data_IF_586044027173
#
_entry.id   IF_586044027173
#
_cell.length_a   1.000
_cell.length_b   1.000
_cell.length_c   1.000
_cell.angle_alpha   90.00
_cell.angle_beta   90.00
_cell.angle_gamma   90.00
#
_symmetry.space_group_name_H-M   'P 1'
#
loop_
_entity.id
_entity.type
_entity.pdbx_description
1 polymer ?
#
# COMPACT_ATOMS: atom_id res chain seq x y z
N UNK A 1 10.84 19.21 -9.69
CA UNK A 1 10.70 20.43 -9.60
C UNK A 1 11.59 21.36 -9.89
N UNK A 2 10.71 22.51 -10.41
CA UNK A 2 11.85 23.67 -10.83
C UNK A 2 11.31 25.09 -10.97
N UNK A 3 12.52 25.56 -10.72
CA UNK A 3 11.91 26.94 -10.94
C UNK A 3 11.47 27.85 -12.44
N UNK A 4 10.29 28.42 -11.94
CA UNK A 4 9.30 29.16 -13.12
C UNK A 4 10.35 29.68 -13.57
N UNK A 5 10.69 30.89 -12.67
CA UNK A 5 11.80 31.78 -13.53
C UNK A 5 12.62 31.91 -14.33
N UNK A 6 13.15 30.74 -13.93
CA UNK A 6 14.63 30.34 -14.65
C UNK A 6 14.17 29.22 -15.85
N UNK A 7 12.81 28.97 -15.52
CA UNK A 7 12.64 27.70 -16.52
C UNK A 7 13.20 26.04 -16.37
N UNK A 8 13.39 25.51 -17.37
CA UNK A 8 14.11 24.08 -17.03
C UNK A 8 15.44 24.63 -17.27
N UNK A 9 16.89 24.15 -16.29
CA UNK A 9 17.68 23.86 -17.22
C UNK A 9 18.71 23.30 -17.54
N UNK A 10 19.93 23.17 -18.14
CA UNK A 10 20.90 21.66 -18.26
C UNK A 10 20.59 20.56 -17.24
N UNK A 11 20.88 20.96 -16.10
CA UNK A 11 20.85 20.11 -15.01
C UNK A 11 19.21 19.42 -14.81
N UNK A 12 18.19 20.13 -14.53
CA UNK A 12 16.83 19.41 -14.91
C UNK A 12 16.56 18.48 -15.85
N UNK A 13 17.37 18.79 -17.25
CA UNK A 13 17.30 17.71 -17.98
C UNK A 13 17.99 16.60 -17.65
N UNK A 14 18.99 16.43 -17.37
CA UNK A 14 19.87 15.52 -16.88
C UNK A 14 19.15 14.65 -16.26
N UNK A 15 18.57 15.40 -15.01
CA UNK A 15 17.79 14.71 -14.42
C UNK A 15 16.43 13.57 -14.59
N UNK A 16 15.90 14.15 -15.45
CA UNK A 16 14.61 14.05 -16.34
C UNK A 16 15.26 12.96 -17.45
N UNK A 17 16.36 12.80 -17.76
CA UNK A 17 17.19 11.79 -19.13
C UNK A 17 17.66 10.85 -17.84
N UNK A 18 17.72 10.95 -16.52
CA UNK A 18 18.54 9.89 -15.61
C UNK A 18 17.09 8.81 -14.98
N UNK A 19 15.77 9.04 -15.73
CA UNK A 19 14.80 8.52 -14.85
C UNK A 19 14.32 7.58 -15.71
N UNK A 20 13.83 6.29 -15.27
CA UNK A 20 13.06 5.36 -15.83
C UNK A 20 11.69 5.83 -17.04
N UNK A 21 11.66 5.50 -18.12
CA UNK A 21 10.71 5.93 -19.02
C UNK A 21 9.09 5.42 -18.88
N UNK A 22 9.85 4.21 -17.95
CA UNK A 22 7.92 3.91 -17.56
C UNK A 22 7.51 4.38 -16.44
N UNK A 23 8.04 5.08 -16.09
CA UNK A 23 7.18 5.78 -14.66
C UNK A 23 6.93 7.57 -14.67
N UNK A 24 5.70 7.60 -14.60
CA UNK A 24 4.87 8.47 -14.90
C UNK A 24 5.91 9.91 -14.20
N UNK A 25 5.67 10.81 -15.15
CA UNK A 25 6.66 12.03 -14.86
C UNK A 25 5.51 13.29 -14.69
N UNK A 26 5.65 14.29 -13.67
CA UNK A 26 5.07 15.43 -13.47
C UNK A 26 5.77 16.37 -13.26
N UNK A 27 6.59 17.30 -14.03
CA UNK A 27 7.00 18.34 -13.78
C UNK A 27 6.74 19.73 -12.68
N UNK A 28 7.29 19.96 -11.98
CA UNK A 28 6.53 21.21 -11.54
C UNK A 28 7.02 22.30 -11.37
N UNK A 29 6.45 23.14 -11.39
CA UNK A 29 6.63 24.81 -12.10
C UNK A 29 6.48 25.40 -11.14
N UNK A 30 7.36 25.51 -9.68
CA UNK A 30 7.27 26.85 -8.44
C UNK A 30 7.71 27.74 -8.46
N UNK A 31 7.23 28.67 -7.96
CA UNK A 31 7.37 30.30 -8.24
C UNK A 31 6.56 31.22 -8.89
N UNK A 32 5.25 30.66 -9.32
CA UNK A 32 4.49 31.48 -10.60
C UNK A 32 4.11 32.99 -9.97
N UNK A 33 4.64 33.06 -8.14
CA UNK A 33 4.26 34.58 -7.74
C UNK A 33 4.91 35.31 -8.32
N UNK A 34 6.32 34.57 -8.88
CA UNK A 34 7.05 35.67 -9.15
C UNK A 34 7.53 35.63 -10.81
N UNK A 35 6.93 35.03 -11.63
CA UNK A 35 6.46 34.56 -13.08
C UNK A 35 5.61 35.78 -13.83
N UNK A 36 4.32 35.58 -12.85
CA UNK A 36 3.01 35.67 -13.43
C UNK A 36 2.06 34.77 -13.78
N UNK A 37 2.88 33.75 -14.17
CA UNK A 37 1.96 32.70 -14.41
C UNK A 37 1.00 31.95 -13.88
N UNK A 38 -0.18 31.42 -14.51
CA UNK A 38 -1.57 31.17 -13.67
C UNK A 38 -1.04 30.00 -13.59
N UNK A 39 -2.10 29.42 -12.25
CA UNK A 39 -2.05 28.25 -11.75
C UNK A 39 -2.80 27.30 -12.57
N UNK A 40 -1.92 26.23 -13.53
CA UNK A 40 -2.81 25.26 -14.65
C UNK A 40 -1.86 24.14 -14.51
N UNK A 41 -2.32 22.64 -14.83
CA UNK A 41 -2.36 21.83 -14.90
C UNK A 41 -2.19 21.58 -16.53
N UNK A 42 -1.31 20.93 -17.18
CA UNK A 42 -1.58 21.23 -18.65
C UNK A 42 -0.59 19.67 -19.00
N UNK A 43 -0.43 19.14 -20.36
CA UNK A 43 0.56 18.16 -20.96
C UNK A 43 1.24 19.28 -21.97
N UNK A 44 2.15 18.78 -21.61
CA UNK A 44 3.12 19.31 -22.91
C UNK A 44 4.14 18.45 -23.34
N UNK A 45 4.30 18.17 -24.43
CA UNK A 45 5.17 17.21 -25.07
C UNK A 45 5.16 15.28 -24.72
N UNK A 46 3.93 15.13 -24.11
CA UNK A 46 3.53 13.77 -23.23
C UNK A 46 3.83 13.96 -21.73
N UNK A 47 4.61 15.20 -21.60
CA UNK A 47 4.91 15.30 -20.03
C UNK A 47 3.97 16.20 -19.15
N UNK A 48 3.24 15.72 -17.87
CA UNK A 48 2.32 16.25 -17.04
C UNK A 48 3.17 17.58 -16.47
N UNK A 49 2.38 18.54 -17.01
CA UNK A 49 3.41 20.08 -16.20
C UNK A 49 2.24 21.10 -15.30
N UNK A 50 3.11 20.99 -14.06
CA UNK A 50 1.84 21.86 -13.27
C UNK A 50 2.81 23.08 -12.51
N UNK A 51 2.06 24.31 -12.78
CA UNK A 51 2.41 25.26 -12.24
C UNK A 51 1.68 25.98 -10.48
N UNK A 52 2.33 25.74 -10.15
CA UNK A 52 2.43 26.54 -8.32
C UNK A 52 2.80 27.58 -8.11
N UNK A 53 2.80 28.34 -6.88
CA UNK A 53 3.57 28.63 -5.53
C UNK A 53 3.74 28.36 -4.51
N UNK A 54 4.27 27.28 -4.39
CA UNK A 54 5.00 27.17 -3.11
C UNK A 54 4.57 28.07 -1.70
N UNK A 55 4.74 29.48 -2.04
CA UNK A 55 4.97 30.52 -0.85
C UNK A 55 3.68 30.71 -0.96
N UNK A 56 2.45 31.04 -1.84
CA UNK A 56 1.23 31.87 -1.64
C UNK A 56 0.53 30.08 -0.93
N UNK A 57 1.04 29.35 -1.55
CA UNK A 57 0.07 27.89 -1.65
C UNK A 57 -1.05 28.05 -3.07
N UNK A 58 -0.40 29.39 -3.84
CA UNK A 58 -1.32 28.56 -5.23
C UNK A 58 -0.80 27.51 -5.63
N UNK A 59 -2.02 26.88 -6.70
CA UNK A 59 -1.36 25.24 -6.98
C UNK A 59 -1.44 24.37 -5.98
N UNK A 60 -1.48 24.61 -4.55
CA UNK A 60 -1.28 23.49 -4.23
C UNK A 60 -2.44 22.53 -3.73
N UNK A 61 -4.01 22.93 -4.02
CA UNK A 61 -5.26 21.70 -4.20
C UNK A 61 -5.02 21.16 -5.17
N UNK A 62 -4.38 21.69 -6.61
CA UNK A 62 -4.11 20.97 -7.65
C UNK A 62 -3.35 20.33 -7.77
N UNK A 63 -2.44 20.64 -7.00
CA UNK A 63 -1.33 19.41 -6.96
C UNK A 63 -1.73 18.21 -6.10
N UNK A 64 -2.17 18.44 -5.10
CA UNK A 64 -2.54 17.20 -3.90
C UNK A 64 -3.53 16.31 -5.15
N UNK A 65 -4.84 16.89 -5.81
CA UNK A 65 -5.76 16.56 -7.03
C UNK A 65 -4.91 15.68 -7.23
N UNK A 66 -3.94 15.76 -8.52
CA UNK A 66 -3.06 15.49 -9.22
C UNK A 66 -2.71 14.13 -8.42
N UNK A 67 -1.60 14.23 -7.40
CA UNK A 67 -1.15 13.05 -6.44
C UNK A 67 -2.15 12.08 -6.00
N UNK A 68 -3.45 12.38 -5.89
CA UNK A 68 -4.12 11.16 -5.41
C UNK A 68 -5.04 10.48 -6.81
N UNK A 69 -5.21 11.45 -7.65
CA UNK A 69 -5.28 10.71 -8.89
C UNK A 69 -4.20 9.74 -9.85
N UNK A 70 -3.23 10.30 -9.62
CA UNK A 70 -1.99 9.57 -10.35
C UNK A 70 -1.60 8.01 -9.20
N UNK A 71 -2.06 8.47 -8.10
CA UNK A 71 -1.98 7.03 -6.85
C UNK A 71 -2.98 6.23 -7.37
N UNK A 72 -3.85 6.36 -7.65
CA UNK A 72 -4.72 5.84 -7.82
C UNK A 72 -5.94 5.82 -6.54
N UNK A 73 -5.97 6.72 -5.77
CA UNK A 73 -6.27 7.01 -4.43
C UNK A 73 -7.68 7.86 -4.59
N UNK A 74 -8.44 6.87 -4.15
CA UNK A 74 -10.41 6.70 -4.41
C UNK A 74 -10.48 7.17 -2.92
N UNK A 75 -10.80 8.49 -3.07
CA UNK A 75 -11.44 8.41 -0.73
C UNK A 75 -12.98 7.58 -0.79
N UNK A 76 -13.68 6.75 -1.68
CA UNK A 76 -15.07 6.59 -1.28
C UNK A 76 -14.89 4.83 -1.23
N UNK A 77 -14.11 4.34 -1.09
CA UNK A 77 -13.91 3.15 -0.36
C UNK A 77 -13.44 2.99 1.03
N UNK A 78 -14.98 3.22 1.43
CA UNK A 78 -15.61 2.42 3.17
C UNK A 78 -15.06 1.16 3.15
N UNK A 79 -13.42 0.97 3.31
CA UNK A 79 -13.30 -0.01 3.06
C UNK A 79 -11.92 -0.19 3.09
N UNK A 80 -11.02 0.51 3.12
CA UNK A 80 -9.61 0.68 3.10
C UNK A 80 -8.81 0.46 4.56
N UNK A 81 -9.11 -1.62 4.22
CA UNK A 81 -7.88 -2.14 5.02
C UNK A 81 -6.45 -1.71 4.42
N UNK A 82 -5.96 -0.84 5.39
CA UNK A 82 -4.38 -0.32 5.06
C UNK A 82 -3.89 -2.18 5.88
N UNK A 83 -3.73 -3.00 4.91
CA UNK A 83 -2.82 -4.19 5.57
C UNK A 83 -1.28 -3.86 5.20
N UNK A 84 -1.02 -3.59 6.84
CA UNK A 84 0.43 -3.36 6.85
C UNK A 84 1.32 -4.85 5.79
N UNK A 85 2.19 -4.51 5.42
CA UNK A 85 3.05 -5.16 4.56
C UNK A 85 3.09 -7.09 5.83
N UNK A 86 3.32 -6.34 7.06
CA UNK A 86 2.93 -7.95 7.82
C UNK A 86 1.96 -8.42 7.94
N UNK A 87 0.71 -8.07 7.54
CA UNK A 87 -0.24 -8.61 7.61
C UNK A 87 -0.78 -9.47 6.24
N UNK A 88 -0.43 -9.04 5.16
CA UNK A 88 -0.17 -9.79 3.59
C UNK A 88 0.67 -11.23 4.08
N UNK A 89 2.03 -10.72 4.77
CA UNK A 89 2.82 -11.79 4.72
C UNK A 89 2.07 -12.45 5.55
N UNK A 90 0.70 -12.22 7.14
CA UNK A 90 0.84 -13.27 7.60
C UNK A 90 -0.39 -13.92 7.06
N UNK A 91 -0.91 -13.42 6.07
CA UNK A 91 -2.28 -13.60 5.05
C UNK A 91 -1.49 -15.19 3.70
N UNK A 92 -0.32 -14.28 3.85
CA UNK A 92 0.58 -15.43 2.51
C UNK A 92 0.75 -16.67 3.15
N UNK A 93 1.44 -16.68 4.68
CA UNK A 93 2.39 -17.93 5.25
C UNK A 93 0.33 -18.64 5.78
N UNK A 94 -0.50 -17.88 5.88
CA UNK A 94 -2.04 -19.15 6.49
C UNK A 94 -2.27 -19.76 5.33
N UNK A 95 -2.00 -18.92 3.99
CA UNK A 95 -2.67 -19.75 2.41
C UNK A 95 -1.70 -20.61 2.15
N UNK A 96 -0.72 -20.58 2.41
CA UNK A 96 0.88 -21.92 1.80
C UNK A 96 0.22 -22.97 2.87
N UNK A 97 -0.16 -22.64 4.09
CA UNK A 97 0.33 -23.79 4.90
C UNK A 97 -1.47 -24.19 4.38
N UNK A 98 -2.62 -23.87 4.24
CA UNK A 98 -3.92 -24.60 3.98
C UNK A 98 -3.37 -25.33 2.80
N UNK A 99 -2.72 -24.68 1.63
CA UNK A 99 -2.36 -24.95 0.53
C UNK A 99 -2.08 -26.59 0.31
N UNK A 100 -0.73 -26.55 1.64
CA UNK A 100 0.05 -27.80 2.08
C UNK A 100 -0.78 -28.62 2.40
N UNK A 101 -1.52 -28.36 3.26
CA UNK A 101 -2.59 -29.43 4.38
C UNK A 101 -3.11 -29.68 3.62
N UNK A 102 -4.03 -29.06 2.75
CA UNK A 102 -4.96 -29.63 1.18
C UNK A 102 -4.29 -30.53 0.59
N UNK A 103 -3.46 -30.62 0.03
CA UNK A 103 -2.61 -31.48 -0.81
C UNK A 103 -1.88 -32.92 0.17
N UNK A 104 -1.62 -32.79 1.23
CA UNK A 104 -1.56 -33.81 1.88
C UNK A 104 -2.65 -34.80 2.15
N UNK A 105 -3.95 -33.80 2.62
CA UNK A 105 -5.15 -34.60 2.64
C UNK A 105 -5.46 -35.51 1.38
N UNK A 106 -5.81 -34.73 0.19
CA UNK A 106 -6.13 -35.35 -0.80
C UNK A 106 -5.15 -35.88 -1.56
N UNK A 107 -3.89 -36.15 -1.26
CA UNK A 107 -2.74 -36.60 -2.46
C UNK A 107 -2.37 -37.99 -0.81
N UNK A 108 -2.37 -37.78 0.26
CA UNK A 108 -2.25 -39.02 1.20
C UNK A 108 -2.88 -39.53 1.77
N UNK A 109 -4.12 -39.00 2.10
CA UNK A 109 -5.22 -39.03 2.92
C UNK A 109 -4.64 -38.63 4.69
N UNK A 110 -3.40 -37.67 4.89
CA UNK A 110 -2.72 -37.88 5.63
C UNK A 110 -3.53 -36.71 7.02
N UNK A 111 -4.23 -37.08 7.88
CA UNK A 111 -4.96 -36.06 8.66
C UNK A 111 -4.44 -35.30 9.79
N UNK A 112 -3.32 -36.16 9.97
CA UNK A 112 -2.13 -35.38 11.10
C UNK A 112 -1.64 -34.57 10.21
N UNK A 113 -0.66 -34.34 9.00
CA UNK A 113 -0.28 -33.32 8.92
C UNK A 113 -1.07 -32.12 8.29
N UNK A 114 -2.36 -32.31 7.61
CA UNK A 114 -3.24 -31.56 7.79
C UNK A 114 -3.21 -30.93 9.11
N UNK A 115 -3.87 -31.73 9.93
CA UNK A 115 -3.47 -30.85 11.46
C UNK A 115 -3.05 -29.97 11.83
N UNK A 116 -1.52 -30.28 11.61
CA UNK A 116 -0.07 -29.57 11.85
C UNK A 116 -0.37 -28.28 10.75
N UNK A 117 -0.42 -28.12 9.02
CA UNK A 117 -0.98 -27.90 8.69
C UNK A 117 -1.92 -26.27 9.60
N UNK A 118 -3.08 -27.05 9.59
CA UNK A 118 -3.83 -26.11 9.83
C UNK A 118 -3.54 -24.94 11.50
N UNK A 119 -2.45 -25.95 12.08
CA UNK A 119 -1.72 -25.09 13.02
C UNK A 119 -1.29 -23.90 12.97
N UNK A 120 -0.04 -24.04 11.73
CA UNK A 120 0.83 -23.39 11.39
C UNK A 120 -0.08 -22.27 10.59
N UNK A 121 -1.57 -22.67 9.77
CA UNK A 121 -2.09 -21.42 9.33
C UNK A 121 -2.51 -20.83 10.37
N UNK A 122 -3.03 -21.21 11.70
CA UNK A 122 -3.98 -20.22 12.87
C UNK A 122 -2.74 -19.73 13.56
N UNK A 123 -1.77 -20.19 13.55
CA UNK A 123 -0.65 -18.99 14.33
C UNK A 123 -0.55 -18.20 13.80
N UNK A 124 0.03 -17.91 12.05
CA UNK A 124 -0.05 -16.82 10.88
C UNK A 124 -1.11 -16.03 11.38
N UNK A 125 -2.45 -16.10 11.50
CA UNK A 125 -3.58 -15.31 11.32
C UNK A 125 -3.56 -14.30 12.71
N UNK A 126 -3.29 -15.43 13.96
CA UNK A 126 -3.02 -14.61 14.92
C UNK A 126 -2.64 -13.96 14.95
N UNK A 127 -1.28 -13.30 14.41
CA UNK A 127 -0.54 -12.25 14.64
C UNK A 127 -0.84 -11.14 14.37
N UNK A 128 -1.92 -11.56 13.21
CA UNK A 128 -2.89 -10.02 12.22
C UNK A 128 -3.80 -9.57 13.35
N UNK A 129 -4.39 -10.65 14.49
CA UNK A 129 -5.75 -10.24 15.68
C UNK A 129 -4.90 -9.96 17.11
N UNK A 130 -3.36 -10.06 17.14
CA UNK A 130 -2.77 -9.60 18.22
C UNK A 130 -3.11 -10.73 19.50
N UNK A 131 -2.78 -12.14 18.58
CA UNK A 131 -2.75 -13.31 19.72
C UNK A 131 -4.27 -13.73 20.46
N UNK A 132 -5.07 -15.21 19.61
CA UNK A 132 -5.52 -15.84 20.51
C UNK A 132 -4.92 -17.02 20.98
N UNK A 133 -4.37 -17.49 21.59
CA UNK A 133 -3.47 -18.78 22.08
C UNK A 133 -3.95 -19.30 22.38
N UNK A 134 -3.05 -20.81 21.96
CA UNK A 134 -3.52 -22.31 22.26
C UNK A 134 -4.17 -22.37 24.09
N UNK A 135 -3.99 -21.80 24.83
CA UNK A 135 -3.89 -21.76 26.32
C UNK A 135 -5.73 -21.00 26.25
N UNK A 136 -5.72 -19.88 25.77
CA UNK A 136 -7.34 -19.47 25.64
C UNK A 136 -8.36 -20.19 24.90
N UNK A 137 -7.82 -21.01 24.02
CA UNK A 137 -8.26 -22.24 22.79
C UNK A 137 -8.83 -23.14 23.89
N UNK A 138 -7.85 -23.62 24.81
CA UNK A 138 -8.13 -24.56 25.36
C UNK A 138 -8.83 -24.54 26.41
N UNK A 139 -9.02 -22.99 27.02
CA UNK A 139 -9.86 -22.42 28.31
C UNK A 139 -10.71 -22.37 27.96
N UNK A 140 -11.38 -22.36 26.80
CA UNK A 140 -13.06 -22.18 25.90
C UNK A 140 -13.45 -23.17 25.97
N UNK A 141 -12.63 -24.50 25.43
CA UNK A 141 -12.89 -25.70 24.93
C UNK A 141 -12.97 -26.22 26.91
N UNK A 142 -12.34 -26.65 27.91
CA UNK A 142 -12.77 -26.98 29.08
C UNK A 142 -13.84 -25.78 30.33
N UNK A 143 -13.60 -24.69 29.41
CA UNK A 143 -14.44 -23.63 30.26
C UNK A 143 -16.11 -24.42 30.70
N UNK A 144 -16.64 -25.29 29.39
CA UNK A 144 -18.12 -25.73 29.69
C UNK A 144 -18.20 -27.04 30.44
N UNK A 145 -16.93 -27.36 31.19
CA UNK A 145 -16.77 -28.85 31.83
C UNK A 145 -16.67 -28.09 33.42
N UNK A 146 -17.73 -28.27 33.72
CA UNK A 146 -17.74 -28.59 35.45
C UNK A 146 -17.54 -29.75 35.83
N UNK A 147 -16.25 -29.07 35.96
CA UNK A 147 -14.91 -29.74 37.12
C UNK A 147 -15.41 -29.45 38.50
N UNK A 148 -16.59 -30.27 38.70
CA UNK A 148 -17.53 -29.96 40.13
C UNK A 148 -16.17 -30.62 41.19
N UNK A 149 -16.23 -30.11 42.47
CA UNK A 149 -15.76 -30.55 43.73
C UNK A 149 -15.44 -31.60 43.90
#
# INVERSE_FOLDING_TARGET
>A
VIDDTQGMTDKDTEICLSLPAHIPLTIIHNKIDQSGHQTILEEQNGDTHLYLSAKTGDGMALLEKHLCDSVGYHPQDEGVFIARRRHLDALERTHEAIEAGYNCLTGMGAGELLAEELRQAQHALGEITGTFTNEDLLDQIFSSFCIGK
#
